data_IF_585980831361
#
_entry.id   IF_585980831361
#
_cell.length_a   1.000
_cell.length_b   1.000
_cell.length_c   1.000
_cell.angle_alpha   90.00
_cell.angle_beta   90.00
_cell.angle_gamma   90.00
#
_symmetry.space_group_name_H-M   'P 1'
#
loop_
_entity.id
_entity.type
_entity.pdbx_description
1 polymer ?
#
# COMPACT_ATOMS: atom_id res chain seq x y z
N UNK A 1 5.82 33.06 -13.83
CA UNK A 1 4.08 32.70 -13.85
C UNK A 1 3.30 31.84 -12.30
N UNK A 2 2.44 32.10 -11.87
CA UNK A 2 2.77 31.35 -10.56
C UNK A 2 1.13 30.62 -10.59
N UNK A 3 1.60 28.96 -10.62
CA UNK A 3 0.55 27.97 -11.26
C UNK A 3 -1.12 28.39 -9.55
N UNK A 4 -1.81 28.64 -10.28
CA UNK A 4 -2.92 28.64 -8.88
C UNK A 4 -3.15 26.73 -8.45
N UNK A 5 -2.98 26.42 -9.41
CA UNK A 5 -3.57 24.70 -9.16
C UNK A 5 -2.02 24.08 -8.90
N UNK A 6 -1.78 23.40 -7.85
CA UNK A 6 -0.45 22.53 -7.81
C UNK A 6 -1.18 20.81 -8.07
N UNK A 7 0.06 20.43 -8.83
CA UNK A 7 -0.30 19.30 -9.18
C UNK A 7 0.52 18.14 -8.45
N UNK A 8 -0.07 17.31 -7.77
CA UNK A 8 0.56 16.33 -6.88
C UNK A 8 0.47 14.83 -7.66
N UNK A 9 1.75 14.31 -7.99
CA UNK A 9 2.19 13.08 -8.46
C UNK A 9 2.93 12.19 -7.01
N UNK A 10 1.83 11.26 -7.58
CA UNK A 10 2.31 9.61 -6.55
C UNK A 10 3.19 8.52 -7.09
N UNK A 11 4.38 8.45 -6.32
CA UNK A 11 5.61 7.73 -7.12
C UNK A 11 5.60 6.35 -6.48
N UNK A 12 6.07 5.38 -7.13
CA UNK A 12 5.79 3.60 -6.96
C UNK A 12 6.42 3.22 -8.40
N UNK A 13 6.88 2.18 -8.34
CA UNK A 13 8.06 1.25 -8.47
C UNK A 13 8.22 1.40 -10.93
N UNK A 14 7.25 2.15 -11.28
CA UNK A 14 7.36 2.79 -12.53
C UNK A 14 7.50 4.10 -12.15
N UNK A 15 7.76 4.96 -11.97
CA UNK A 15 8.35 6.50 -11.57
C UNK A 15 9.58 6.57 -10.90
N UNK A 16 10.31 5.09 -10.30
CA UNK A 16 11.45 5.48 -9.56
C UNK A 16 13.20 5.67 -10.07
N UNK A 17 12.92 6.34 -11.23
CA UNK A 17 14.17 6.63 -11.85
C UNK A 17 14.61 8.04 -11.81
N UNK A 18 15.36 8.51 -11.44
CA UNK A 18 15.96 9.79 -11.41
C UNK A 18 15.09 10.85 -13.16
N UNK A 19 15.01 9.98 -14.32
CA UNK A 19 14.65 10.74 -15.61
C UNK A 19 13.38 10.91 -15.49
N UNK A 20 12.41 10.15 -14.53
CA UNK A 20 11.30 9.82 -14.87
C UNK A 20 10.69 11.00 -13.74
N UNK A 21 11.42 10.93 -12.71
CA UNK A 21 11.04 12.23 -11.32
C UNK A 21 11.26 13.41 -12.25
N UNK A 22 12.92 13.73 -13.01
CA UNK A 22 12.74 14.84 -13.58
C UNK A 22 12.10 15.11 -15.21
N UNK A 23 11.39 14.24 -15.37
CA UNK A 23 10.17 14.36 -16.71
C UNK A 23 9.15 15.03 -16.30
N UNK A 24 8.64 14.49 -14.94
CA UNK A 24 7.17 14.66 -14.10
C UNK A 24 7.74 16.52 -13.32
N UNK A 25 8.75 16.65 -13.00
CA UNK A 25 9.34 17.87 -12.38
C UNK A 25 8.44 19.17 -13.83
N UNK A 26 9.53 18.85 -14.96
CA UNK A 26 9.61 19.62 -15.98
C UNK A 26 8.10 19.42 -16.70
N UNK A 27 7.30 18.30 -16.25
CA UNK A 27 5.91 18.60 -16.97
C UNK A 27 5.33 19.12 -15.79
N UNK A 28 5.40 19.88 -15.02
CA UNK A 28 4.97 20.86 -13.83
C UNK A 28 3.85 19.99 -12.37
N UNK A 29 4.51 19.06 -12.19
CA UNK A 29 4.36 18.49 -10.57
C UNK A 29 5.11 19.30 -9.92
N UNK A 30 4.52 19.85 -8.73
CA UNK A 30 4.46 20.44 -7.51
C UNK A 30 4.85 20.00 -6.27
N UNK A 31 4.60 18.60 -6.14
CA UNK A 31 4.42 17.84 -5.20
C UNK A 31 4.68 16.49 -4.99
N UNK A 32 5.33 15.87 -4.78
CA UNK A 32 5.31 14.10 -4.54
C UNK A 32 4.55 13.68 -3.82
N UNK A 33 3.68 12.53 -3.84
CA UNK A 33 3.16 11.75 -2.77
C UNK A 33 3.84 10.67 -2.57
N UNK A 34 4.44 10.24 -1.49
CA UNK A 34 5.20 8.76 -1.19
C UNK A 34 4.03 7.91 -0.24
N UNK A 35 3.64 7.14 -0.58
CA UNK A 35 3.04 5.87 -0.04
C UNK A 35 3.33 5.10 0.71
N UNK A 36 3.13 5.38 2.04
CA UNK A 36 4.06 4.11 3.29
C UNK A 36 3.34 2.84 3.39
N UNK A 37 2.13 2.92 2.77
CA UNK A 37 1.17 1.60 2.77
C UNK A 37 2.32 0.72 1.25
N UNK A 38 2.95 1.46 1.08
CA UNK A 38 4.07 0.04 0.14
C UNK A 38 5.26 0.37 -0.30
N UNK A 39 6.12 -0.76 -0.58
CA UNK A 39 7.80 -0.41 -0.50
C UNK A 39 8.33 -0.38 0.67
N UNK A 40 9.67 -0.24 0.55
CA UNK A 40 10.27 -0.06 2.12
C UNK A 40 10.76 0.93 1.77
N UNK A 41 11.45 1.27 3.01
CA UNK A 41 11.91 2.53 3.99
C UNK A 41 13.29 3.03 3.00
N UNK A 42 13.95 1.93 2.81
CA UNK A 42 14.93 2.93 1.98
C UNK A 42 14.56 2.49 0.40
N UNK A 43 13.25 2.57 -0.36
CA UNK A 43 12.94 3.10 -1.14
C UNK A 43 12.28 3.86 -1.36
N UNK A 44 11.90 4.67 -0.32
CA UNK A 44 10.95 5.91 0.02
C UNK A 44 12.46 6.93 0.08
N UNK A 45 13.36 6.29 1.07
CA UNK A 45 14.68 7.04 1.15
C UNK A 45 15.46 7.68 -0.25
N UNK A 46 15.37 6.63 -0.99
CA UNK A 46 16.19 6.98 -2.27
C UNK A 46 15.35 8.18 -3.57
N UNK A 47 13.44 7.47 -3.04
CA UNK A 47 13.18 8.98 -3.85
C UNK A 47 13.28 10.06 -3.35
N UNK A 48 13.11 10.07 -2.15
CA UNK A 48 12.94 11.75 -1.47
C UNK A 48 14.61 11.94 -1.92
N UNK A 49 15.74 11.51 -1.98
CA UNK A 49 17.04 11.91 -2.21
C UNK A 49 17.43 12.27 -3.86
N UNK A 50 16.20 11.66 -4.54
CA UNK A 50 16.43 12.00 -6.44
C UNK A 50 16.08 13.49 -6.04
N UNK A 51 14.18 13.63 -5.04
CA UNK A 51 13.74 14.67 -5.27
C UNK A 51 14.98 16.14 -5.13
N UNK A 52 15.24 15.73 -3.68
CA UNK A 52 16.21 16.82 -3.28
C UNK A 52 17.25 17.29 -4.06
N UNK A 53 17.73 16.25 -4.97
CA UNK A 53 19.03 16.47 -5.94
C UNK A 53 18.70 17.63 -6.66
N UNK A 54 17.26 16.91 -7.65
CA UNK A 54 16.42 17.58 -8.78
C UNK A 54 16.07 19.30 -8.10
N UNK A 55 15.67 19.05 -7.03
CA UNK A 55 15.28 20.81 -6.19
C UNK A 55 16.57 20.91 -6.48
N UNK A 56 17.83 20.76 -5.67
CA UNK A 56 18.90 21.53 -5.80
C UNK A 56 19.92 21.78 -7.00
N UNK A 57 19.50 21.01 -8.48
CA UNK A 57 19.58 21.89 -9.47
C UNK A 57 19.18 22.77 -9.99
N UNK A 58 17.68 22.30 -10.51
CA UNK A 58 17.07 23.09 -10.56
C UNK A 58 16.49 24.66 -10.08
N UNK A 59 16.89 24.68 -8.76
CA UNK A 59 15.98 25.59 -7.88
C UNK A 59 14.95 26.13 -7.62
N UNK A 60 14.11 25.10 -8.04
CA UNK A 60 12.41 24.89 -8.04
C UNK A 60 12.08 24.00 -6.69
N UNK A 61 11.63 24.64 -5.79
CA UNK A 61 10.94 23.79 -4.52
C UNK A 61 9.84 22.87 -4.46
N UNK A 62 9.89 21.34 -4.29
CA UNK A 62 9.23 20.41 -4.48
C UNK A 62 8.84 20.25 -3.43
N UNK A 63 7.46 19.97 -2.91
CA UNK A 63 7.00 19.36 -1.85
C UNK A 63 7.22 17.76 -1.62
N UNK A 64 6.75 17.60 -0.28
CA UNK A 64 6.92 15.71 -0.48
C UNK A 64 5.70 15.67 0.53
N UNK A 65 4.51 14.57 0.33
CA UNK A 65 4.19 14.33 1.13
C UNK A 65 4.30 12.64 1.45
N UNK A 66 4.39 12.17 2.77
CA UNK A 66 4.59 10.92 3.36
C UNK A 66 3.24 10.80 3.92
N UNK A 67 2.20 9.95 3.10
CA UNK A 67 1.08 9.10 3.24
C UNK A 67 1.34 8.02 4.05
N UNK A 68 1.09 8.28 5.52
CA UNK A 68 1.05 7.31 6.58
C UNK A 68 0.32 6.04 6.22
N UNK A 69 1.05 4.92 6.70
CA UNK A 69 -0.06 3.74 6.96
C UNK A 69 -1.09 4.14 8.01
N UNK A 70 -2.71 4.35 7.86
CA UNK A 70 -3.36 4.14 9.27
C UNK A 70 -3.90 3.09 9.60
N UNK A 71 -4.26 2.42 10.64
CA UNK A 71 -4.87 1.51 10.87
C UNK A 71 -6.00 0.88 9.61
N UNK A 72 -5.61 0.05 9.32
CA UNK A 72 -6.67 -0.89 8.02
C UNK A 72 -7.21 -2.16 8.23
N UNK A 73 -8.39 -2.65 8.34
CA UNK A 73 -8.31 -4.27 8.75
C UNK A 73 -8.44 -4.71 7.24
N UNK A 74 -7.42 -5.78 7.16
CA UNK A 74 -7.02 -6.53 6.17
C UNK A 74 -6.71 -8.21 6.89
N UNK A 75 -6.87 -9.25 6.01
CA UNK A 75 -6.55 -10.52 6.17
C UNK A 75 -4.74 -10.69 6.53
N UNK A 76 -4.81 -11.44 7.26
CA UNK A 76 -3.21 -12.02 7.20
C UNK A 76 -3.12 -12.09 5.82
N UNK A 77 -0.97 -11.97 5.67
CA UNK A 77 -0.71 -12.77 4.55
C UNK A 77 -0.90 -13.71 3.91
N UNK A 78 -1.47 -13.98 2.51
CA UNK A 78 -1.71 -15.19 2.13
C UNK A 78 -0.67 -15.35 0.85
N UNK A 79 -0.22 -16.72 0.90
CA UNK A 79 1.24 -17.72 0.20
C UNK A 79 0.46 -17.39 -1.24
N UNK A 80 -0.70 -18.03 -1.74
CA UNK A 80 -1.15 -18.20 -3.04
C UNK A 80 -2.59 -17.23 -2.96
N UNK A 81 -3.04 -16.73 -4.00
CA UNK A 81 -4.40 -16.53 -4.29
C UNK A 81 -5.23 -17.51 -4.16
N UNK A 82 -6.30 -17.13 -3.15
CA UNK A 82 -7.17 -17.72 -3.15
C UNK A 82 -8.41 -17.34 -4.44
N UNK A 83 -9.20 -18.71 -4.69
CA UNK A 83 -10.40 -18.11 -5.79
C UNK A 83 -11.68 -18.75 -5.04
N UNK A 84 -12.24 -18.06 -4.61
CA UNK A 84 -13.65 -18.11 -4.21
C UNK A 84 -14.98 -18.37 -4.99
N UNK A 85 -15.88 -18.92 -4.94
CA UNK A 85 -16.96 -19.06 -5.53
C UNK A 85 -18.24 -18.73 -4.77
N UNK A 86 -19.33 -18.23 -5.16
CA UNK A 86 -20.82 -18.20 -4.31
C UNK A 86 -21.19 -19.47 -3.75
N UNK A 87 -21.21 -19.36 -2.06
CA UNK A 87 -21.47 -20.60 -1.24
C UNK A 87 -20.44 -21.45 -0.24
N UNK A 88 -18.98 -20.82 -0.69
CA UNK A 88 -18.21 -21.40 -0.44
C UNK A 88 -18.36 -20.54 1.62
N UNK A 89 -17.77 -21.13 2.39
CA UNK A 89 -17.23 -21.01 4.04
C UNK A 89 -16.04 -19.98 3.84
N UNK A 90 -16.44 -19.33 4.69
CA UNK A 90 -15.07 -18.11 5.20
C UNK A 90 -14.77 -18.55 6.65
N UNK A 91 -13.65 -19.56 7.12
CA UNK A 91 -13.50 -18.81 8.48
C UNK A 91 -12.27 -18.21 8.84
N UNK A 92 -12.58 -17.23 9.76
CA UNK A 92 -11.80 -15.77 9.98
C UNK A 92 -11.23 -16.53 11.48
N UNK A 93 -9.78 -16.75 11.70
CA UNK A 93 -8.90 -16.71 12.89
C UNK A 93 -8.52 -15.83 13.49
N UNK A 94 -8.36 -15.20 14.49
CA UNK A 94 -7.75 -14.35 14.97
C UNK A 94 -5.77 -14.90 15.36
N UNK A 95 -5.60 -15.82 15.70
CA UNK A 95 -4.16 -16.72 15.33
C UNK A 95 -3.62 -17.13 14.06
N UNK A 96 -2.38 -16.97 13.92
CA UNK A 96 -1.76 -17.61 12.36
C UNK A 96 -2.32 -18.93 12.61
N UNK A 97 -3.07 -19.39 11.83
CA UNK A 97 -2.76 -21.28 11.66
C UNK A 97 -1.43 -21.61 11.28
N UNK A 98 -0.31 -22.29 12.07
CA UNK A 98 0.58 -22.77 11.48
C UNK A 98 0.49 -23.60 10.29
N UNK A 99 -0.82 -24.58 10.09
CA UNK A 99 -0.59 -25.77 9.32
C UNK A 99 -1.47 -25.06 8.27
N UNK A 100 -0.97 -24.99 7.40
CA UNK A 100 -1.37 -24.23 5.96
C UNK A 100 -2.60 -23.67 5.74
N UNK A 101 -2.43 -23.03 4.89
CA UNK A 101 -3.47 -22.56 3.91
C UNK A 101 -4.02 -23.77 3.26
N UNK A 102 -4.56 -25.06 4.10
CA UNK A 102 -5.26 -26.00 3.66
C UNK A 102 -6.38 -25.82 3.15
N UNK A 103 -6.49 -25.72 2.09
CA UNK A 103 -7.77 -25.54 0.83
C UNK A 103 -8.34 -27.55 1.66
N UNK A 104 -9.49 -27.33 2.45
CA UNK A 104 -9.66 -28.31 2.33
C UNK A 104 -10.76 -29.21 1.28
N UNK A 105 -10.08 -29.58 0.66
CA UNK A 105 -10.85 -29.50 -0.85
C UNK A 105 -11.97 -30.27 -1.19
N UNK A 106 -12.62 -31.14 0.37
CA UNK A 106 -13.66 -31.82 0.27
C UNK A 106 -14.90 -30.83 0.48
N UNK A 107 -14.60 -29.99 1.15
CA UNK A 107 -15.73 -28.57 2.15
C UNK A 107 -15.61 -27.04 1.57
N UNK A 108 -16.02 -26.65 0.67
CA UNK A 108 -15.50 -25.45 0.43
C UNK A 108 -15.40 -24.43 1.34
N UNK A 109 -14.33 -24.33 2.09
CA UNK A 109 -14.05 -24.16 3.47
C UNK A 109 -12.84 -23.40 3.24
N UNK A 110 -12.65 -22.73 3.88
CA UNK A 110 -11.55 -21.57 3.40
C UNK A 110 -10.75 -20.76 5.13
N UNK A 111 -9.66 -21.23 5.39
CA UNK A 111 -9.13 -20.54 6.78
C UNK A 111 -8.11 -19.52 6.56
N UNK A 112 -9.06 -18.22 7.02
CA UNK A 112 -7.84 -16.82 6.49
C UNK A 112 -7.65 -16.60 7.87
N UNK A 113 -6.20 -15.69 8.02
CA UNK A 113 -5.81 -15.13 9.51
C UNK A 113 -6.58 -14.07 9.10
N UNK A 114 -6.87 -13.43 10.40
CA UNK A 114 -7.65 -12.18 10.59
C UNK A 114 -7.17 -11.34 11.71
N UNK A 115 -5.85 -10.72 11.77
CA UNK A 115 -4.74 -10.16 12.91
C UNK A 115 -5.88 -8.79 13.34
N UNK A 116 -7.06 -8.97 13.76
CA UNK A 116 -7.53 -7.77 14.42
C UNK A 116 -8.81 -8.62 15.37
N UNK A 117 -8.22 -8.48 16.40
CA UNK A 117 -8.87 -8.75 17.86
C UNK A 117 -10.28 -7.94 18.16
N UNK A 118 -10.58 -6.77 17.44
CA UNK A 118 -11.22 -5.91 17.67
C UNK A 118 -12.57 -6.28 16.76
N UNK A 119 -12.80 -6.64 16.10
CA UNK A 119 -13.51 -7.08 15.03
C UNK A 119 -14.11 -8.38 15.74
N UNK A 120 -13.17 -9.41 16.28
CA UNK A 120 -13.73 -10.79 16.93
C UNK A 120 -14.34 -9.94 18.35
N UNK A 121 -14.23 -9.07 18.96
CA UNK A 121 -14.98 -8.58 20.03
C UNK A 121 -15.99 -7.83 19.95
N UNK A 122 -16.51 -7.35 18.60
CA UNK A 122 -17.46 -6.39 18.79
C UNK A 122 -18.82 -7.17 17.51
N UNK A 123 -18.30 -8.13 16.81
CA UNK A 123 -19.06 -9.08 15.98
C UNK A 123 -19.39 -9.94 16.57
N UNK A 124 -21.34 -9.59 16.86
CA UNK A 124 -22.30 -10.46 17.34
C UNK A 124 -23.20 -11.73 16.34
N UNK A 125 -23.03 -12.57 17.15
CA UNK A 125 -23.50 -14.40 16.15
C UNK A 125 -24.65 -13.73 15.51
N UNK A 126 -25.05 -14.11 13.51
CA UNK A 126 -25.94 -13.67 12.83
C UNK A 126 -26.23 -12.31 12.35
N UNK A 127 -24.65 -11.59 12.85
CA UNK A 127 -24.33 -10.26 11.92
C UNK A 127 -23.12 -10.14 10.90
#
# INVERSE_FOLDING_TARGET
MFKSTKIISTLGPATDSIKIISSLVDSGTDVFRLNFSHGSHEEHLKRIKIIRDIEKKTGQSIGIIADLQGPKFRIGQINNPIFMEKGNIVNFHLNQIVKSDSINSIVNEFNIHLPHPEIFLNILPNE
#
